data_IF_358451237893
#
_entry.id   IF_358451237893
#
_cell.length_a   1.000
_cell.length_b   1.000
_cell.length_c   1.000
_cell.angle_alpha   90.00
_cell.angle_beta   90.00
_cell.angle_gamma   90.00
#
_symmetry.space_group_name_H-M   'P 1'
#
loop_
_entity.id
_entity.type
_entity.pdbx_description
1 polymer ?
#
# COMPACT_ATOMS: atom_id res chain seq x y z
N UNK A 1 -28.48 -0.68 29.43
CA UNK A 1 -28.43 -2.11 29.00
C UNK A 1 -27.61 -2.53 27.45
N UNK A 2 -27.85 -1.32 26.60
CA UNK A 2 -27.43 -1.58 25.43
C UNK A 2 -26.03 -1.76 25.15
N UNK A 3 -25.38 -1.12 26.05
CA UNK A 3 -23.71 -1.02 25.76
C UNK A 3 -23.12 -2.54 26.56
N UNK A 4 -23.32 -3.16 27.67
CA UNK A 4 -23.06 -4.45 27.57
C UNK A 4 -23.29 -5.51 26.98
N UNK A 5 -24.51 -5.37 26.66
CA UNK A 5 -25.06 -6.34 25.20
C UNK A 5 -23.95 -6.07 24.51
N UNK A 6 -23.86 -5.13 23.90
CA UNK A 6 -23.03 -4.83 22.69
C UNK A 6 -21.51 -5.28 23.23
N UNK A 7 -21.27 -5.51 24.81
CA UNK A 7 -19.58 -5.64 25.16
C UNK A 7 -19.81 -7.28 25.18
N UNK A 8 -20.91 -7.71 25.27
CA UNK A 8 -21.08 -9.37 25.56
C UNK A 8 -20.85 -9.69 24.05
N UNK A 9 -21.79 -9.47 23.01
CA UNK A 9 -21.63 -9.59 21.48
C UNK A 9 -20.11 -9.75 21.10
N UNK A 10 -19.47 -8.58 21.15
CA UNK A 10 -18.23 -8.60 20.94
C UNK A 10 -17.15 -9.59 21.23
N UNK A 11 -17.34 -10.00 22.43
CA UNK A 11 -16.83 -10.73 23.10
C UNK A 11 -17.58 -12.34 22.54
N UNK A 12 -18.48 -12.65 22.42
CA UNK A 12 -18.85 -13.86 22.17
C UNK A 12 -18.55 -14.16 20.66
N UNK A 13 -18.39 -12.78 19.56
CA UNK A 13 -18.24 -13.21 18.72
C UNK A 13 -16.49 -12.91 18.19
N UNK A 14 -15.51 -12.73 19.18
CA UNK A 14 -14.23 -12.30 19.10
C UNK A 14 -13.85 -11.21 18.13
N UNK A 15 -15.02 -10.82 17.68
CA UNK A 15 -14.56 -9.37 17.06
C UNK A 15 -13.64 -8.00 17.28
N UNK A 16 -13.22 -8.23 18.65
CA UNK A 16 -12.16 -7.38 18.77
C UNK A 16 -10.83 -7.45 18.24
N UNK A 17 -10.45 -9.18 18.30
CA UNK A 17 -9.30 -9.82 16.98
C UNK A 17 -9.27 -9.10 15.93
N UNK A 18 -10.73 -9.39 14.84
CA UNK A 18 -10.53 -8.88 13.64
C UNK A 18 -10.66 -7.17 13.40
N UNK A 19 -11.20 -6.38 14.69
CA UNK A 19 -11.25 -5.07 14.49
C UNK A 19 -9.46 -4.38 14.57
N UNK A 20 -8.95 -5.54 15.92
CA UNK A 20 -7.20 -5.12 15.88
C UNK A 20 -6.32 -5.31 14.81
N UNK A 21 -6.82 -6.48 13.98
CA UNK A 21 -6.27 -7.12 12.98
C UNK A 21 -6.22 -5.60 11.41
N UNK A 22 -7.72 -5.77 11.58
CA UNK A 22 -7.82 -4.41 10.29
C UNK A 22 -7.03 -2.92 10.64
N UNK A 23 -7.26 -2.70 11.85
CA UNK A 23 -6.34 -1.49 12.16
C UNK A 23 -5.05 -1.56 12.11
N UNK A 24 -4.25 -2.30 12.63
CA UNK A 24 -2.65 -3.22 12.20
C UNK A 24 -2.33 -2.79 10.33
N UNK A 25 -3.72 -3.60 10.11
CA UNK A 25 -3.39 -4.23 8.27
C UNK A 25 -3.05 -2.60 7.87
N UNK A 26 -4.42 -1.62 7.70
CA UNK A 26 -4.58 -0.10 7.77
C UNK A 26 -3.28 0.68 7.76
N UNK A 27 -3.20 0.58 8.97
CA UNK A 27 -1.69 1.37 9.51
C UNK A 27 -0.49 1.21 9.02
N UNK A 28 -0.51 -0.76 8.98
CA UNK A 28 0.75 -1.08 8.34
C UNK A 28 0.93 -0.47 6.87
N UNK A 29 -0.30 -0.35 6.14
CA UNK A 29 -0.40 0.08 4.56
C UNK A 29 -0.22 1.30 4.47
N UNK A 30 -0.76 2.16 5.25
CA UNK A 30 -0.06 3.49 5.23
C UNK A 30 1.45 4.04 5.68
N UNK A 31 1.89 3.00 6.47
CA UNK A 31 3.70 3.53 6.77
C UNK A 31 4.21 2.69 5.47
N UNK A 32 4.01 1.95 4.81
CA UNK A 32 4.83 1.44 3.55
C UNK A 32 4.41 2.19 2.45
N UNK A 33 2.97 2.68 2.45
CA UNK A 33 2.93 4.10 1.27
C UNK A 33 3.34 5.44 1.54
N UNK A 34 3.67 5.67 2.37
CA UNK A 34 4.59 6.75 3.06
C UNK A 34 6.17 6.60 2.87
N UNK A 35 6.78 5.57 2.82
CA UNK A 35 7.88 4.83 2.75
C UNK A 35 8.31 5.03 1.26
N UNK A 36 7.93 4.25 0.38
CA UNK A 36 7.70 4.25 -0.64
C UNK A 36 7.05 5.76 -1.63
N UNK A 37 6.00 6.55 -1.13
CA UNK A 37 6.00 7.84 -1.94
C UNK A 37 6.91 8.56 -1.42
N UNK A 38 7.52 8.35 -0.26
CA UNK A 38 7.87 9.66 0.56
C UNK A 38 9.51 9.59 0.57
N UNK A 39 10.15 8.46 0.60
CA UNK A 39 11.40 8.10 0.54
C UNK A 39 11.55 7.48 -0.77
N UNK A 40 10.88 6.83 -1.70
CA UNK A 40 11.58 5.75 -2.61
C UNK A 40 11.30 6.73 -3.77
N UNK A 41 10.60 7.16 -3.78
CA UNK A 41 9.74 7.80 -5.36
C UNK A 41 10.70 9.04 -5.50
N UNK A 42 10.75 10.13 -4.65
CA UNK A 42 12.10 10.97 -4.89
C UNK A 42 13.44 10.57 -5.70
N UNK A 43 13.77 9.43 -5.03
CA UNK A 43 15.52 8.46 -5.71
C UNK A 43 14.95 7.98 -6.74
N UNK A 44 14.13 7.76 -6.90
CA UNK A 44 13.43 6.56 -8.19
C UNK A 44 13.26 7.74 -9.26
N UNK A 45 12.29 8.67 -8.44
CA UNK A 45 11.88 10.09 -9.26
C UNK A 45 12.44 10.74 -10.31
N UNK A 46 13.83 10.98 -10.08
CA UNK A 46 14.74 12.03 -10.91
C UNK A 46 15.75 11.16 -12.14
N UNK A 47 15.20 9.68 -12.20
CA UNK A 47 15.56 8.70 -13.38
C UNK A 47 14.34 8.09 -14.37
N UNK A 48 12.96 8.80 -13.95
CA UNK A 48 12.06 8.39 -14.68
C UNK A 48 10.82 9.99 -14.94
N UNK A 49 11.42 11.19 -14.19
CA UNK A 49 10.62 12.13 -14.23
C UNK A 49 11.34 12.91 -15.38
N UNK A 50 11.93 12.66 -16.06
CA UNK A 50 12.72 13.17 -17.43
C UNK A 50 12.08 13.48 -18.72
N UNK A 51 11.20 12.76 -18.65
CA UNK A 51 10.25 11.87 -19.86
C UNK A 51 9.01 12.19 -19.85
N UNK A 52 8.61 13.00 -21.25
CA UNK A 52 7.12 13.75 -21.83
C UNK A 52 5.92 12.62 -21.56
N UNK A 53 6.40 11.20 -21.19
CA UNK A 53 5.76 9.96 -21.66
C UNK A 53 4.51 9.88 -20.46
N UNK A 54 4.92 10.86 -19.19
CA UNK A 54 3.85 11.16 -18.83
C UNK A 54 2.24 11.90 -18.16
N UNK A 55 2.59 12.48 -19.36
CA UNK A 55 1.76 13.68 -19.52
C UNK A 55 1.28 13.17 -21.07
N UNK A 56 1.38 11.82 -21.33
CA UNK A 56 0.65 11.65 -23.00
C UNK A 56 -0.75 11.38 -22.35
N UNK A 57 -1.23 12.06 -23.42
CA UNK A 57 -2.87 12.13 -23.77
C UNK A 57 -2.95 11.62 -25.11
N UNK A 58 -3.45 10.32 -25.34
CA UNK A 58 -4.54 10.12 -27.07
C UNK A 58 -5.58 11.05 -26.80
N UNK A 59 -5.47 12.40 -27.32
CA UNK A 59 -7.06 12.43 -28.15
C UNK A 59 -7.50 12.10 -29.55
N UNK A 60 -8.64 11.91 -29.16
CA UNK A 60 -9.50 11.45 -30.13
C UNK A 60 -11.08 12.23 -30.22
N UNK A 61 -10.96 13.30 -31.01
CA UNK A 61 -12.33 14.04 -30.86
C UNK A 61 -12.85 14.67 -29.55
N UNK A 62 -13.46 14.87 -28.83
CA UNK A 62 -14.01 14.60 -27.44
C UNK A 62 -13.36 13.84 -26.20
N UNK A 63 -13.07 12.86 -26.62
CA UNK A 63 -12.14 11.94 -25.72
C UNK A 63 -10.81 12.11 -25.51
N UNK A 64 -10.51 12.23 -24.31
CA UNK A 64 -8.71 12.79 -23.55
C UNK A 64 -8.46 11.18 -23.00
N UNK A 65 -7.77 10.23 -23.80
CA UNK A 65 -7.18 9.23 -22.81
C UNK A 65 -5.81 9.25 -21.93
N UNK A 66 -5.58 9.77 -20.96
CA UNK A 66 -4.47 9.59 -20.42
C UNK A 66 -3.52 8.64 -20.16
N UNK A 67 -3.13 7.87 -20.85
CA UNK A 67 -2.38 6.74 -20.81
C UNK A 67 -1.13 6.75 -20.26
N UNK A 68 -0.44 8.20 -20.10
CA UNK A 68 0.48 8.64 -19.55
C UNK A 68 0.24 8.50 -18.15
N UNK A 69 -0.47 8.70 -17.50
CA UNK A 69 -0.97 8.68 -16.05
C UNK A 69 -1.64 7.60 -15.37
N UNK A 70 -1.83 6.66 -16.56
CA UNK A 70 -2.13 4.99 -15.67
C UNK A 70 -1.28 4.35 -15.68
N UNK A 71 -0.06 4.69 -16.95
CA UNK A 71 1.24 4.04 -17.06
C UNK A 71 2.56 4.52 -15.59
N UNK A 72 2.09 5.42 -14.95
CA UNK A 72 3.16 6.08 -13.98
C UNK A 72 2.35 5.78 -12.75
N UNK A 73 1.14 5.39 -12.32
CA UNK A 73 0.18 4.94 -11.55
C UNK A 73 0.38 2.94 -11.47
N UNK A 74 1.04 2.36 -12.65
CA UNK A 74 1.56 0.98 -13.00
C UNK A 74 2.60 1.07 -12.55
N UNK A 75 3.31 1.65 -12.53
CA UNK A 75 5.16 1.37 -12.12
C UNK A 75 4.62 1.92 -10.98
N UNK A 76 4.18 2.90 -10.32
CA UNK A 76 4.20 2.95 -8.82
C UNK A 76 3.64 1.95 -8.01
N UNK A 77 2.66 1.15 -8.46
CA UNK A 77 1.69 0.46 -7.62
C UNK A 77 3.18 -1.10 -7.91
N UNK A 78 3.57 -1.31 -8.82
CA UNK A 78 4.83 -2.62 -9.00
C UNK A 78 6.05 -2.27 -7.98
N UNK A 79 6.43 -1.14 -7.76
CA UNK A 79 7.34 -0.72 -6.87
C UNK A 79 6.60 -0.85 -5.38
N UNK A 80 6.00 -0.17 -5.03
CA UNK A 80 5.06 -0.81 -4.29
C UNK A 80 4.93 -1.74 -3.69
N UNK A 81 4.51 -2.62 -4.26
CA UNK A 81 4.32 -4.49 -4.19
C UNK A 81 5.46 -4.95 -3.85
N UNK A 82 6.85 -4.69 -4.91
CA UNK A 82 7.87 -4.89 -4.48
C UNK A 82 8.57 -4.71 -2.76
N UNK A 83 8.71 -3.34 -2.93
CA UNK A 83 9.03 -2.84 -1.33
C UNK A 83 8.00 -3.52 -0.19
N UNK A 84 6.55 -4.08 -0.42
CA UNK A 84 5.94 -4.69 0.19
C UNK A 84 6.35 -5.75 0.84
N UNK A 85 6.69 -6.63 -0.56
CA UNK A 85 7.53 -8.04 -0.77
C UNK A 85 8.60 -8.15 -0.11
N UNK A 86 9.61 -7.31 0.06
CA UNK A 86 10.80 -6.93 0.47
C UNK A 86 10.84 -7.24 1.84
N UNK A 87 9.72 -6.36 2.67
CA UNK A 87 9.55 -6.05 3.94
C UNK A 87 9.20 -6.98 4.55
N UNK A 88 8.02 -7.60 4.10
CA UNK A 88 7.68 -8.81 4.82
C UNK A 88 8.35 -9.76 4.51
N UNK A 89 9.40 -10.30 3.36
CA UNK A 89 10.21 -11.06 3.31
C UNK A 89 10.86 -11.20 4.48
N UNK A 90 11.87 -9.96 4.73
CA UNK A 90 12.67 -9.62 5.71
C UNK A 90 12.39 -9.80 7.08
N UNK A 91 10.71 -9.59 7.70
CA UNK A 91 9.97 -10.18 8.71
C UNK A 91 9.78 -11.70 9.09
N UNK A 92 9.75 -12.10 7.91
CA UNK A 92 9.70 -13.46 7.78
C UNK A 92 10.85 -14.27 8.08
N UNK A 93 12.02 -13.85 7.97
CA UNK A 93 13.47 -14.21 7.47
C UNK A 93 14.33 -14.38 8.89
N UNK A 94 13.69 -12.87 9.87
CA UNK A 94 14.13 -12.89 10.87
C UNK A 94 13.59 -13.57 12.24
N UNK A 95 12.55 -14.15 12.29
CA UNK A 95 11.66 -14.96 12.86
C UNK A 95 12.44 -16.55 12.46
N UNK A 96 13.29 -16.78 11.24
CA UNK A 96 13.90 -18.07 11.29
C UNK A 96 15.42 -18.16 11.61
N UNK A 97 15.69 -17.13 11.84
CA UNK A 97 17.20 -16.92 11.69
C UNK A 97 17.19 -16.33 13.95
N UNK A 98 16.20 -16.31 14.78
CA UNK A 98 16.07 -16.33 15.71
C UNK A 98 16.18 -17.78 17.10
N UNK A 99 15.56 -19.14 16.01
CA UNK A 99 15.45 -20.26 16.19
C UNK A 99 16.87 -20.87 15.99
N UNK A 100 17.86 -20.76 16.34
CA UNK A 100 19.33 -20.93 16.26
C UNK A 100 20.22 -20.88 17.41
#
# INVERSE_FOLDING_TARGET
MVVKEFLEFLKEYKVASLAIAFVMGSASTALINSFVKDMLMPVILPLASTGPWRDAVFVMGPVRLAYGAFFAELINFILLATVVFIVVKKIIKAEKNGTK
#
